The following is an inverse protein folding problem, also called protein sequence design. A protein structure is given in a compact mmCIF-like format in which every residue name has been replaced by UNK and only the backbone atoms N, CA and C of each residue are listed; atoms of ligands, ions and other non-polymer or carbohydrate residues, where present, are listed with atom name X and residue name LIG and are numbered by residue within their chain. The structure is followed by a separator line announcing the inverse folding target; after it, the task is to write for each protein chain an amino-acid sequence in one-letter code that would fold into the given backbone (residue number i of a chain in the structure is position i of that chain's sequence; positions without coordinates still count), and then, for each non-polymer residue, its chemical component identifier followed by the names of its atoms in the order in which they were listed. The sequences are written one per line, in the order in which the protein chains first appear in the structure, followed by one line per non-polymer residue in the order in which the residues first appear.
data_IF_953968348402
#
_entry.id   IF_953968348402
#
_cell.length_a   1.000
_cell.length_b   1.000
_cell.length_c   1.000
_cell.angle_alpha   90.00
_cell.angle_beta   90.00
_cell.angle_gamma   90.00
#
_symmetry.space_group_name_H-M   'P 1'
#
loop_
_entity.id
_entity.type
_entity.pdbx_description
1 polymer ?
#
# COMPACT_ATOMS: atom_id res chain seq x y z
N UNK A 1 6.21 22.25 -2.20
CA UNK A 1 5.83 21.54 -1.62
C UNK A 1 6.06 19.88 -1.53
N UNK A 2 6.99 19.92 -0.20
CA UNK A 2 7.99 18.60 0.17
C UNK A 2 6.78 16.97 -0.21
N UNK A 3 7.41 16.78 -1.53
CA UNK A 3 6.83 15.35 -1.98
C UNK A 3 7.13 14.26 -1.53
N UNK A 4 6.94 13.88 -0.16
CA UNK A 4 7.42 12.82 0.57
C UNK A 4 6.00 11.51 0.23
N UNK A 5 6.46 10.64 -0.62
CA UNK A 5 5.49 9.60 -0.99
C UNK A 5 5.94 8.55 0.43
N UNK A 6 4.46 7.80 0.95
CA UNK A 6 5.24 6.52 2.45
C UNK A 6 4.95 5.59 1.58
N UNK A 7 6.42 4.97 1.71
CA UNK A 7 6.43 3.29 1.13
C UNK A 7 5.75 2.48 2.53
N UNK A 8 4.76 1.41 2.32
CA UNK A 8 4.48 0.37 3.15
C UNK A 8 5.19 -0.68 2.71
N UNK A 9 5.85 -1.92 3.41
CA UNK A 9 6.65 -2.89 2.94
C UNK A 9 5.68 -3.87 3.64
N UNK A 10 4.76 -4.45 2.92
CA UNK A 10 4.33 -5.07 3.08
C UNK A 10 2.29 -5.37 3.03
N UNK A 11 2.27 -5.75 2.04
CA UNK A 11 0.29 -5.43 1.60
C UNK A 11 -0.20 -6.32 1.94
N UNK A 12 -0.18 -7.10 3.14
CA UNK A 12 -1.15 -8.16 3.73
C UNK A 12 -2.06 -7.46 4.46
N UNK A 13 -3.04 -7.90 5.31
CA UNK A 13 -4.00 -7.10 5.82
C UNK A 13 -3.74 -5.98 6.54
N UNK A 14 -2.77 -5.72 7.90
CA UNK A 14 -2.50 -4.72 8.44
C UNK A 14 -1.97 -3.42 7.18
N UNK A 15 -1.04 -3.78 6.47
CA UNK A 15 -0.51 -2.73 5.62
C UNK A 15 -1.15 -2.88 4.65
N UNK A 16 -2.36 -2.93 4.21
CA UNK A 16 -3.60 -2.40 3.52
C UNK A 16 -4.40 -1.53 4.00
N UNK A 17 -4.93 -2.06 5.06
CA UNK A 17 -5.41 -1.39 6.22
C UNK A 17 -4.88 -0.05 6.01
N UNK A 18 -3.51 0.13 7.05
CA UNK A 18 -2.60 1.61 7.18
C UNK A 18 -2.72 2.01 6.13
N UNK A 19 -2.39 1.04 4.84
CA UNK A 19 -2.14 2.25 3.72
C UNK A 19 -3.69 3.20 2.82
N UNK A 20 -4.69 2.51 3.14
CA UNK A 20 -5.83 3.33 2.79
C UNK A 20 -6.20 4.28 4.06
N UNK A 21 -5.87 4.10 5.08
CA UNK A 21 -5.94 5.08 6.32
C UNK A 21 -5.03 6.27 6.10
N UNK A 22 -3.52 6.35 5.73
CA UNK A 22 -2.83 7.27 5.11
C UNK A 22 -3.34 8.27 3.53
N UNK A 23 -3.58 7.04 2.77
CA UNK A 23 -4.43 7.56 1.64
C UNK A 23 -5.56 8.80 2.08
N UNK A 24 -6.39 7.88 2.60
CA UNK A 24 -7.64 9.37 3.45
C UNK A 24 -7.05 10.22 3.89
N UNK A 25 -6.10 10.41 4.50
CA UNK A 25 -5.65 11.90 4.99
C UNK A 25 -4.51 12.43 3.73
N UNK A 26 -4.69 12.12 2.63
CA UNK A 26 -4.48 12.59 1.54
C UNK A 26 -2.90 12.54 0.74
N UNK A 27 -2.42 11.68 1.93
CA UNK A 27 -0.80 11.17 1.49
C UNK A 27 -0.64 10.47 0.42
N UNK A 28 0.41 10.62 -0.16
CA UNK A 28 0.41 9.33 -1.54
C UNK A 28 1.04 8.38 -0.86
N UNK A 29 0.75 6.74 -1.28
CA UNK A 29 1.12 6.01 -0.87
C UNK A 29 1.56 4.96 -1.86
N UNK A 30 2.89 4.06 -1.60
CA UNK A 30 3.63 2.92 -2.30
C UNK A 30 2.92 1.47 -1.55
N UNK A 31 2.16 0.34 -1.92
CA UNK A 31 2.75 -0.69 -1.25
C UNK A 31 3.78 -1.47 -2.18
N UNK A 32 4.49 -2.10 -0.97
CA UNK A 32 5.01 -3.35 -1.32
C UNK A 32 4.85 -4.37 -1.45
N UNK A 33 4.94 -5.29 -2.33
CA UNK A 33 4.73 -7.07 -1.61
C UNK A 33 5.96 -7.71 -2.00
N UNK A 34 6.01 -8.65 -1.51
CA UNK A 34 7.47 -9.95 -1.72
C UNK A 34 6.92 -10.53 -2.97
N UNK A 35 6.08 -11.05 -2.74
CA UNK A 35 5.60 -11.89 -3.86
C UNK A 35 4.35 -11.23 -4.72
N UNK A 36 4.90 -11.69 -5.99
CA UNK A 36 3.70 -11.18 -7.40
C UNK A 36 2.40 -11.93 -7.46
N UNK A 37 2.92 -13.13 -6.78
CA UNK A 37 1.36 -13.89 -6.55
C UNK A 37 0.57 -13.55 -5.99
N UNK A 38 0.88 -13.12 -4.45
CA UNK A 38 0.10 -12.98 -4.16
C UNK A 38 -0.62 -11.12 -4.58
N UNK A 39 -0.01 -10.72 -5.34
CA UNK A 39 -0.49 -8.78 -5.65
C UNK A 39 -1.23 -9.48 -6.65
N UNK A 40 -0.58 -10.60 -8.03
CA UNK A 40 -2.27 -10.85 -8.67
C UNK A 40 -3.54 -11.28 -7.78
N UNK A 41 -3.34 -11.88 -7.04
CA UNK A 41 -4.54 -12.48 -6.65
C UNK A 41 -4.88 -11.09 -5.81
N UNK A 42 -4.38 -10.45 -5.26
CA UNK A 42 -5.05 -9.11 -4.48
C UNK A 42 -5.88 -8.18 -5.57
N UNK A 43 -5.37 -7.99 -6.46
CA UNK A 43 -5.68 -7.01 -7.86
C UNK A 43 -7.13 -7.69 -8.46
N UNK A 44 -7.15 -8.78 -8.29
CA UNK A 44 -8.36 -9.91 -8.70
C UNK A 44 -9.56 -9.63 -8.25
N UNK A 45 -9.39 -9.41 -7.26
CA UNK A 45 -10.65 -8.86 -6.05
C UNK A 45 -11.13 -7.74 -5.65
#
# INVERSE_FOLDING_TARGET
MSDFSIAVLGAGSWGTALGMVLCSKGHEVNLWMRSEEQYRNMVRT
#
